data_IF_233697999296
#
_entry.id   IF_233697999296
#
_cell.length_a   1.000
_cell.length_b   1.000
_cell.length_c   1.000
_cell.angle_alpha   90.00
_cell.angle_beta   90.00
_cell.angle_gamma   90.00
#
_symmetry.space_group_name_H-M   'P 1'
#
loop_
_entity.id
_entity.type
_entity.pdbx_description
1 polymer ?
#
# COMPACT_ATOMS: atom_id res chain seq x y z
N UNK A 1 -6.78 14.24 -2.07
CA UNK A 1 -6.89 12.74 -3.17
C UNK A 1 -5.77 12.06 -3.17
N UNK A 2 -4.55 11.86 -2.14
CA UNK A 2 -3.59 11.32 -2.24
C UNK A 2 -3.30 10.78 -1.00
N UNK A 3 -4.18 10.20 0.04
CA UNK A 3 -3.75 10.02 1.20
C UNK A 3 -3.56 8.16 0.65
N UNK A 4 -3.69 7.58 -0.10
CA UNK A 4 -3.36 6.17 -0.05
C UNK A 4 -1.90 5.55 -0.91
N UNK A 5 -1.78 6.66 -1.80
CA UNK A 5 -0.42 7.00 -2.28
C UNK A 5 0.41 6.96 -0.70
N UNK A 6 -0.15 8.35 -0.38
CA UNK A 6 1.15 8.65 0.20
C UNK A 6 1.15 7.86 1.73
N UNK A 7 0.21 7.28 2.01
CA UNK A 7 0.23 6.14 2.93
C UNK A 7 0.99 4.74 2.71
N UNK A 8 1.23 4.31 1.43
CA UNK A 8 1.95 3.89 0.46
C UNK A 8 3.27 3.84 0.81
N UNK A 9 3.56 4.80 0.28
CA UNK A 9 5.14 6.02 0.84
C UNK A 9 5.70 6.01 1.67
N UNK A 10 4.92 6.13 3.01
CA UNK A 10 5.20 6.10 4.38
C UNK A 10 5.33 4.98 4.79
N UNK A 11 4.39 3.63 4.76
CA UNK A 11 5.00 2.48 4.51
C UNK A 11 6.24 2.05 4.43
N UNK A 12 6.82 1.84 3.18
CA UNK A 12 7.94 1.87 2.40
C UNK A 12 9.04 2.35 3.43
N UNK A 13 9.09 3.51 3.42
CA UNK A 13 9.91 4.29 4.01
C UNK A 13 9.93 4.60 5.55
N UNK A 14 8.98 3.31 6.62
CA UNK A 14 8.91 2.79 7.72
C UNK A 14 10.49 2.33 8.12
N UNK A 15 10.93 2.92 9.82
CA UNK A 15 12.14 2.72 10.21
C UNK A 15 12.14 1.21 10.31
N UNK A 16 11.35 0.25 10.66
CA UNK A 16 10.70 -0.66 10.31
C UNK A 16 11.38 -1.58 9.73
N UNK A 17 11.45 -1.04 8.22
CA UNK A 17 12.21 -1.62 7.25
C UNK A 17 13.44 -1.24 6.86
N UNK A 18 14.17 -2.22 7.89
CA UNK A 18 15.92 -2.50 7.97
C UNK A 18 16.64 -2.40 6.20
N UNK A 19 15.90 -3.10 5.85
CA UNK A 19 16.20 -3.39 3.69
C UNK A 19 14.87 -3.03 3.33
N UNK A 20 15.45 -2.20 1.90
CA UNK A 20 14.39 -1.35 1.16
C UNK A 20 13.76 -2.43 0.61
N UNK A 21 12.57 -2.43 -0.22
CA UNK A 21 11.41 -3.52 -0.92
C UNK A 21 12.35 -3.71 -2.25
N UNK A 22 13.34 -2.71 -2.74
CA UNK A 22 13.37 -2.93 -4.21
C UNK A 22 14.05 -4.41 -4.93
N UNK A 23 14.51 -5.19 -4.39
CA UNK A 23 14.79 -6.62 -4.31
C UNK A 23 13.97 -7.77 -3.95
N UNK A 24 12.54 -7.37 -3.62
CA UNK A 24 11.56 -8.05 -2.86
C UNK A 24 10.49 -8.83 -3.79
N UNK A 25 10.91 -10.32 -4.19
CA UNK A 25 10.31 -11.31 -5.16
C UNK A 25 9.24 -11.22 -5.01
N UNK A 26 8.51 -11.25 -3.68
CA UNK A 26 7.17 -11.60 -3.43
C UNK A 26 6.96 -10.27 -1.90
N UNK A 27 5.41 -9.65 -1.71
CA UNK A 27 4.82 -9.08 -1.01
C UNK A 27 3.51 -9.45 -0.59
N UNK A 28 3.31 -9.15 0.24
CA UNK A 28 2.03 -8.99 1.11
C UNK A 28 1.79 -8.11 1.71
N UNK A 29 0.74 -7.06 1.28
CA UNK A 29 0.38 -5.31 1.95
C UNK A 29 -1.17 -5.37 2.57
N UNK A 30 -1.32 -4.85 3.19
CA UNK A 30 -3.12 -4.27 3.43
C UNK A 30 -3.15 -2.96 3.55
N UNK A 31 -3.96 -2.55 3.08
CA UNK A 31 -5.06 -0.92 3.25
C UNK A 31 -6.08 -0.70 3.68
N UNK A 32 -6.40 -0.30 4.79
CA UNK A 32 -7.43 -0.38 6.15
C UNK A 32 -7.82 1.28 5.59
N UNK A 33 -9.14 1.86 5.30
CA UNK A 33 -9.77 2.57 5.17
C UNK A 33 -11.37 2.59 5.86
N UNK A 34 -11.52 3.73 5.38
CA UNK A 34 -12.79 4.12 5.60
C UNK A 34 -14.19 3.22 4.87
N UNK A 35 -15.17 3.92 5.07
CA UNK A 35 -16.27 3.38 3.73
C UNK A 35 -16.16 3.90 2.78
N UNK A 36 -15.35 4.90 2.58
CA UNK A 36 -15.16 5.61 1.32
C UNK A 36 -13.97 5.32 1.11
N UNK A 37 -13.02 3.92 1.24
CA UNK A 37 -12.08 3.64 0.62
C UNK A 37 -12.47 3.22 -0.65
N UNK A 38 -11.89 3.70 -1.82
CA UNK A 38 -12.49 3.36 -3.17
C UNK A 38 -11.09 2.08 -3.74
N UNK A 39 -11.13 1.68 -4.94
CA UNK A 39 -10.63 0.88 -5.67
C UNK A 39 -9.54 1.65 -6.54
N UNK A 40 -9.96 2.89 -6.98
CA UNK A 40 -8.54 3.39 -7.04
C UNK A 40 -7.67 3.83 -5.92
N UNK A 41 -8.15 4.44 -4.75
CA UNK A 41 -7.29 4.72 -4.30
C UNK A 41 -6.43 3.10 -3.71
N UNK A 42 -6.94 2.08 -3.64
CA UNK A 42 -6.20 0.89 -3.85
C UNK A 42 -5.58 0.41 -4.67
N UNK A 43 -5.09 1.14 -6.35
CA UNK A 43 -5.09 1.05 -7.03
C UNK A 43 -3.88 2.07 -7.11
N UNK A 44 -3.74 3.28 -6.65
CA UNK A 44 -2.64 4.10 -6.53
C UNK A 44 -1.57 3.88 -5.35
N UNK A 45 -2.28 3.03 -4.55
CA UNK A 45 -1.33 2.40 -3.16
C UNK A 45 -0.21 1.19 -4.26
N UNK A 46 -1.25 0.48 -5.16
CA UNK A 46 -0.55 -0.60 -5.42
C UNK A 46 0.45 -0.22 -6.17
N UNK A 47 0.30 1.07 -7.13
CA UNK A 47 1.35 1.24 -8.63
C UNK A 47 2.44 2.02 -7.35
N UNK A 48 2.22 2.74 -6.43
CA UNK A 48 3.58 2.95 -5.80
C UNK A 48 4.73 1.48 -5.56
N UNK A 49 3.92 0.98 -4.57
CA UNK A 49 4.57 -0.71 -4.55
C UNK A 49 5.20 -1.21 -5.61
N UNK A 50 5.03 -1.57 -6.62
CA UNK A 50 4.93 -1.60 -8.15
C UNK A 50 6.21 -1.33 -8.91
N UNK A 51 6.47 -0.22 -8.51
CA UNK A 51 7.36 0.72 -9.07
C UNK A 51 8.60 0.74 -8.38
N UNK A 52 9.04 0.22 -7.04
CA UNK A 52 9.34 0.06 -6.29
C UNK A 52 10.11 -1.84 -5.85
N UNK A 53 9.54 -2.23 -6.46
CA UNK A 53 10.57 -3.92 -6.64
C UNK A 53 10.24 -4.39 -7.54
N UNK A 54 10.83 -5.58 -7.61
CA UNK A 54 11.15 -6.35 -8.33
C UNK A 54 10.01 -6.69 -9.78
N UNK A 55 10.02 -6.40 -10.69
CA UNK A 55 9.26 -6.50 -11.90
C UNK A 55 8.83 -7.87 -11.98
N UNK A 56 9.24 -8.83 -11.44
CA UNK A 56 8.93 -10.42 -11.45
C UNK A 56 8.39 -10.16 -10.07
N UNK A 57 8.21 -9.73 -8.98
CA UNK A 57 7.54 -9.87 -7.53
C UNK A 57 6.28 -10.45 -7.85
N UNK A 58 6.15 -11.33 -7.01
CA UNK A 58 4.42 -11.46 -7.06
C UNK A 58 3.86 -10.82 -5.28
N UNK A 59 2.73 -9.73 -6.14
CA UNK A 59 2.07 -8.87 -4.87
C UNK A 59 0.63 -9.70 -4.14
N UNK A 60 0.77 -9.52 -3.32
CA UNK A 60 -0.53 -9.81 -2.64
C UNK A 60 -1.06 -8.74 -1.71
N UNK A 61 -2.29 -8.56 -2.20
CA UNK A 61 -2.97 -7.16 -1.80
C UNK A 61 -4.52 -7.71 -1.00
N UNK A 62 -4.40 -7.15 0.74
CA UNK A 62 -6.06 -6.51 1.03
C UNK A 62 -6.31 -5.78 1.82
N UNK A 63 -7.40 -5.61 1.23
CA UNK A 63 -8.34 -4.38 1.74
C UNK A 63 -9.24 -4.38 2.82
N UNK A 64 -9.18 -3.46 4.00
CA UNK A 64 -10.26 -3.96 4.96
C UNK A 64 -10.79 -2.78 4.80
N UNK A 65 -11.79 -2.53 5.53
CA UNK A 65 -13.08 -1.42 5.45
C UNK A 65 -13.29 -1.88 7.00
N UNK A 66 -12.83 -0.25 7.91
CA UNK A 66 -12.97 -0.06 8.86
C UNK A 66 -13.68 1.32 9.08
N UNK A 67 -15.06 1.25 9.54
CA UNK A 67 -15.91 2.17 9.48
C UNK A 67 -15.77 3.40 10.65
N UNK A 68 -14.39 2.90 11.34
CA UNK A 68 -13.89 3.56 12.28
C UNK A 68 -13.43 5.45 11.62
N UNK A 69 -12.48 4.92 10.59
CA UNK A 69 -11.96 5.64 9.77
C UNK A 69 -12.69 6.32 8.54
N UNK A 70 -13.76 6.47 8.78
CA UNK A 70 -15.12 6.58 7.70
C UNK A 70 -14.48 8.49 7.84
N UNK A 71 -13.92 9.48 6.77
CA UNK A 71 -14.12 10.75 6.34
C UNK A 71 -12.39 11.24 6.63
N UNK A 72 -12.04 10.68 6.59
CA UNK A 72 -10.30 10.84 6.90
C UNK A 72 -9.14 10.38 5.62
#
# INVERSE_FOLDING_TARGET
KTRARDAALNAIQSPLLDIGIERATGIVWNITGGSDLTLYEVNAAAEVIYDLVDPSANLIFGAVIDPSLSGQ
#
